data_IF_560388777834
#
_entry.id   IF_560388777834
#
_cell.length_a   1.000
_cell.length_b   1.000
_cell.length_c   1.000
_cell.angle_alpha   90.00
_cell.angle_beta   90.00
_cell.angle_gamma   90.00
#
_symmetry.space_group_name_H-M   'P 1'
#
loop_
_entity.id
_entity.type
_entity.pdbx_description
1 polymer ?
#
# COMPACT_ATOMS: atom_id res chain seq x y z
N UNK A 1 48.05 -17.42 14.50
CA UNK A 1 47.78 -17.13 12.82
C UNK A 1 46.34 -16.90 12.67
N UNK A 2 46.12 -17.55 13.81
CA UNK A 2 44.33 -17.89 13.52
C UNK A 2 43.51 -16.87 14.05
N UNK A 3 43.96 -16.06 15.22
CA UNK A 3 43.04 -15.23 16.34
C UNK A 3 42.78 -14.02 15.86
N UNK A 4 44.12 -13.34 15.03
CA UNK A 4 43.45 -12.22 14.13
C UNK A 4 42.86 -12.31 12.83
N UNK A 5 42.46 -13.37 12.22
CA UNK A 5 41.37 -14.13 11.10
C UNK A 5 40.13 -13.90 12.14
N UNK A 6 39.82 -14.38 13.30
CA UNK A 6 38.45 -14.45 13.93
C UNK A 6 38.26 -13.09 14.41
N UNK A 7 38.62 -12.03 14.81
CA UNK A 7 38.81 -11.11 15.19
C UNK A 7 38.71 -9.98 13.88
N UNK A 8 38.94 -9.81 12.55
CA UNK A 8 39.13 -9.34 11.73
C UNK A 8 37.16 -9.68 10.94
N UNK A 9 37.00 -11.29 10.80
CA UNK A 9 35.59 -11.31 10.41
C UNK A 9 34.64 -11.05 11.82
N UNK A 10 34.64 -10.74 12.73
CA UNK A 10 33.70 -10.53 13.72
C UNK A 10 33.59 -8.79 13.23
N UNK A 11 34.62 -7.88 13.40
CA UNK A 11 34.39 -6.69 12.99
C UNK A 11 33.82 -6.39 11.52
N UNK A 12 34.01 -7.16 10.46
CA UNK A 12 33.21 -7.10 9.47
C UNK A 12 31.67 -7.57 9.63
N UNK A 13 31.43 -8.32 10.30
CA UNK A 13 29.84 -8.88 10.54
C UNK A 13 29.17 -7.49 11.07
N UNK A 14 29.89 -6.71 12.17
CA UNK A 14 29.43 -5.79 12.87
C UNK A 14 28.82 -4.06 11.76
N UNK A 15 30.81 -4.20 11.48
CA UNK A 15 29.79 -3.16 10.28
C UNK A 15 29.24 -3.20 8.93
N UNK A 16 28.53 -4.50 8.52
CA UNK A 16 28.16 -5.13 7.97
C UNK A 16 26.89 -4.87 8.62
N UNK A 17 26.50 -4.81 9.73
CA UNK A 17 24.93 -4.91 10.78
C UNK A 17 24.83 -3.11 10.73
N UNK A 18 25.92 -2.42 11.15
CA UNK A 18 25.48 -1.45 11.40
C UNK A 18 25.12 -0.48 9.92
N UNK A 19 25.98 -0.94 9.02
CA UNK A 19 25.46 -0.30 7.52
C UNK A 19 24.28 -0.60 7.33
N UNK A 20 23.80 -2.37 7.68
CA UNK A 20 22.43 -2.02 7.20
C UNK A 20 21.23 -1.56 8.13
N UNK A 21 21.90 -1.59 9.49
CA UNK A 21 20.65 -0.64 10.31
C UNK A 21 20.70 0.84 9.74
N UNK A 22 21.82 1.15 9.35
CA UNK A 22 21.98 3.08 9.06
C UNK A 22 21.06 2.89 7.55
N UNK A 23 21.09 2.19 6.75
CA UNK A 23 20.44 2.13 5.13
C UNK A 23 19.00 2.29 5.77
N UNK A 24 18.92 1.45 6.51
CA UNK A 24 16.98 1.24 6.74
C UNK A 24 16.82 2.46 7.58
N UNK A 25 17.46 3.07 8.36
CA UNK A 25 17.47 4.14 9.03
C UNK A 25 16.86 5.33 8.06
N UNK A 26 18.34 5.22 7.31
CA UNK A 26 18.02 6.33 5.53
C UNK A 26 16.67 6.05 5.04
N UNK A 27 16.11 4.99 4.77
CA UNK A 27 15.05 4.86 3.93
C UNK A 27 13.71 5.25 4.61
N UNK A 28 13.49 5.18 6.14
CA UNK A 28 12.62 5.52 6.86
C UNK A 28 12.85 7.18 7.14
N UNK A 29 13.77 7.96 7.31
CA UNK A 29 13.79 9.03 7.21
C UNK A 29 13.72 9.87 6.09
N UNK A 30 13.55 9.76 5.01
CA UNK A 30 13.15 10.05 3.95
C UNK A 30 12.05 9.49 3.22
N UNK A 31 11.60 8.89 4.03
CA UNK A 31 9.68 8.40 3.80
C UNK A 31 8.96 9.34 4.65
N UNK A 32 9.14 9.50 6.11
CA UNK A 32 9.29 10.29 6.75
C UNK A 32 8.93 12.04 6.02
N UNK A 33 10.39 12.19 6.01
CA UNK A 33 10.15 13.60 4.80
C UNK A 33 8.91 13.79 3.96
N UNK A 34 8.82 12.91 3.10
CA UNK A 34 8.04 12.54 2.35
C UNK A 34 6.51 12.99 2.60
N UNK A 35 6.37 11.99 3.41
CA UNK A 35 5.35 11.84 3.96
C UNK A 35 4.42 13.71 4.69
N UNK A 36 5.77 13.96 5.31
CA UNK A 36 5.56 15.17 5.72
C UNK A 36 5.04 16.58 4.69
N UNK A 37 5.70 16.17 3.81
CA UNK A 37 5.61 16.98 2.47
C UNK A 37 4.19 16.95 1.47
N UNK A 38 3.80 15.50 1.60
CA UNK A 38 2.81 15.37 1.06
C UNK A 38 1.62 15.59 1.63
N UNK A 39 1.40 15.60 3.08
CA UNK A 39 0.52 15.78 4.04
C UNK A 39 0.37 17.35 3.95
N UNK A 40 1.43 18.25 4.20
CA UNK A 40 1.60 19.92 3.88
C UNK A 40 0.70 19.75 2.94
N UNK A 41 0.98 19.30 1.59
CA UNK A 41 0.27 20.12 0.01
C UNK A 41 -1.05 19.27 0.40
N UNK A 42 -1.12 18.60 0.49
CA UNK A 42 -3.02 17.97 0.45
C UNK A 42 -3.55 17.76 1.79
N UNK A 43 -3.27 19.17 2.30
CA UNK A 43 -3.91 19.28 3.69
C UNK A 43 -5.63 19.34 3.59
N UNK A 44 -6.35 19.65 2.38
CA UNK A 44 -7.40 19.94 2.19
C UNK A 44 -8.40 18.76 1.09
N UNK A 45 -7.04 17.88 0.89
CA UNK A 45 -7.45 16.31 0.04
C UNK A 45 -8.14 15.22 0.72
N UNK A 46 -8.85 14.51 0.27
CA UNK A 46 -9.77 13.26 0.34
C UNK A 46 -8.30 12.27 0.62
N UNK A 47 -8.23 11.37 1.34
CA UNK A 47 -7.51 9.96 1.68
C UNK A 47 -8.56 8.88 0.83
N UNK A 48 -7.72 8.26 -0.05
CA UNK A 48 -8.16 6.50 -0.56
C UNK A 48 -7.09 5.80 0.01
N UNK A 49 -7.78 4.91 0.76
CA UNK A 49 -6.90 3.56 1.44
C UNK A 49 -7.12 2.57 0.28
N UNK A 50 -6.12 2.39 0.06
CA UNK A 50 -6.00 1.04 -0.77
C UNK A 50 -6.07 -0.38 -0.25
N UNK A 51 -7.13 -0.91 0.04
CA UNK A 51 -7.31 -1.85 0.94
C UNK A 51 -6.68 -3.08 0.84
N UNK A 52 -5.81 -4.06 1.42
CA UNK A 52 -5.91 -5.42 1.15
C UNK A 52 -7.08 -6.11 1.63
N UNK A 53 -7.99 -6.69 1.21
CA UNK A 53 -8.96 -7.62 1.86
C UNK A 53 -8.33 -8.53 1.96
N UNK A 54 -8.14 -9.57 2.79
CA UNK A 54 -8.48 -10.92 2.94
C UNK A 54 -9.21 -11.79 2.88
N UNK A 55 -9.48 -11.90 1.65
CA UNK A 55 -11.01 -12.56 1.27
C UNK A 55 -10.73 -14.58 1.52
N UNK A 56 -11.14 -14.79 2.82
CA UNK A 56 -11.00 -15.95 3.59
C UNK A 56 -9.86 -16.60 2.97
N UNK A 57 -9.69 -17.97 3.73
CA UNK A 57 -8.50 -18.63 4.01
C UNK A 57 -7.93 -19.63 2.93
N UNK A 58 -8.07 -18.81 1.71
CA UNK A 58 -7.93 -18.93 -0.05
C UNK A 58 -7.22 -17.71 -0.98
N UNK A 59 -7.08 -16.92 -0.10
CA UNK A 59 -6.55 -15.64 -0.93
C UNK A 59 -5.30 -14.99 -0.02
N UNK A 60 -4.53 -15.43 -1.22
CA UNK A 60 -3.51 -14.41 -0.64
C UNK A 60 -3.45 -13.16 -1.03
N UNK A 61 -3.45 -11.97 -0.55
CA UNK A 61 -3.47 -10.85 -0.58
C UNK A 61 -3.44 -10.52 -1.88
N UNK A 62 -4.52 -9.58 -2.29
CA UNK A 62 -5.20 -8.76 -3.33
C UNK A 62 -4.67 -7.62 -2.68
N UNK A 63 -3.60 -6.76 -3.74
CA UNK A 63 -2.94 -5.63 -3.74
C UNK A 63 -3.95 -4.81 -4.72
N UNK A 64 -4.71 -3.20 -4.40
CA UNK A 64 -5.09 -2.75 -5.46
C UNK A 64 -4.61 -1.45 -5.61
N UNK A 65 -4.35 -1.29 -6.62
CA UNK A 65 -3.59 0.18 -6.32
C UNK A 65 -4.45 1.20 -7.62
N UNK A 66 -4.05 2.33 -7.39
CA UNK A 66 -4.41 3.28 -8.42
C UNK A 66 -3.28 3.64 -9.52
N UNK A 67 -3.33 3.80 -10.61
CA UNK A 67 -2.10 3.78 -11.46
C UNK A 67 -2.26 5.39 -11.64
N UNK A 68 -3.20 5.82 -12.43
CA UNK A 68 -3.52 7.19 -12.45
C UNK A 68 -4.92 7.79 -12.20
N UNK A 69 -4.65 9.57 -11.96
CA UNK A 69 -5.25 9.96 -11.52
C UNK A 69 -5.36 11.16 -12.60
N UNK A 70 -6.79 11.54 -13.78
CA UNK A 70 -6.78 12.15 -14.41
C UNK A 70 -5.90 12.37 -15.26
N UNK A 71 -5.49 10.97 -15.77
CA UNK A 71 -3.90 10.68 -16.79
C UNK A 71 -2.64 11.10 -15.99
N UNK A 72 -2.77 11.41 -14.96
CA UNK A 72 -1.56 11.47 -14.52
C UNK A 72 -1.20 10.53 -13.32
N UNK A 73 0.15 10.15 -13.03
CA UNK A 73 0.45 9.19 -12.61
C UNK A 73 0.26 9.35 -11.16
N UNK A 74 -0.38 8.23 -10.07
CA UNK A 74 -0.99 8.71 -8.94
C UNK A 74 0.25 8.59 -7.97
N UNK A 75 0.90 9.18 -6.97
CA UNK A 75 1.62 9.22 -6.47
C UNK A 75 1.04 8.46 -4.75
N UNK A 76 1.40 7.14 -4.68
CA UNK A 76 1.07 6.71 -3.13
C UNK A 76 2.14 6.51 -2.14
N UNK A 77 1.31 6.61 -0.97
CA UNK A 77 1.92 7.09 0.23
C UNK A 77 1.79 5.65 1.39
N UNK A 78 2.17 5.71 1.99
CA UNK A 78 1.83 4.67 3.46
C UNK A 78 1.21 5.30 4.21
N UNK A 79 -0.28 5.13 4.48
CA UNK A 79 -1.45 5.74 5.70
C UNK A 79 -0.88 4.67 6.91
N UNK A 80 -1.30 4.91 7.96
CA UNK A 80 -1.69 4.55 9.29
C UNK A 80 -1.03 2.82 9.29
N UNK A 81 -0.12 1.88 10.02
CA UNK A 81 0.13 0.85 9.45
C UNK A 81 0.38 0.32 8.66
N UNK A 82 0.75 0.76 7.59
CA UNK A 82 0.81 0.41 6.74
C UNK A 82 0.34 0.40 5.22
N UNK A 83 -0.90 1.25 5.60
CA UNK A 83 -1.91 0.97 3.87
C UNK A 83 -1.54 1.89 2.70
N UNK A 84 -1.54 1.20 1.92
CA UNK A 84 -1.23 2.28 0.61
C UNK A 84 -2.51 3.24 0.27
N UNK A 85 -1.82 4.51 0.22
CA UNK A 85 -2.96 5.31 0.06
C UNK A 85 -2.98 6.22 -0.71
N UNK A 86 -3.67 6.96 -1.62
CA UNK A 86 -3.31 8.28 -2.23
C UNK A 86 -4.28 9.58 -1.69
N UNK A 87 -3.96 10.88 -1.87
CA UNK A 87 -4.38 11.72 -1.89
C UNK A 87 -5.03 12.16 -2.92
N UNK A 88 -6.65 12.64 -3.02
CA UNK A 88 -7.29 12.88 -4.11
C UNK A 88 -7.76 14.35 -3.31
N UNK A 89 -7.58 15.12 -4.71
CA UNK A 89 -7.97 16.46 -4.05
C UNK A 89 -9.42 16.52 -4.40
N UNK A 90 -10.17 17.52 -3.50
CA UNK A 90 -12.01 17.87 -3.54
C UNK A 90 -12.40 17.88 -5.16
N UNK A 91 -13.21 17.06 -5.94
CA UNK A 91 -13.82 17.31 -6.94
C UNK A 91 -14.11 15.56 -7.38
N UNK A 92 -14.75 16.41 -8.79
CA UNK A 92 -14.73 14.78 -9.75
C UNK A 92 -13.79 14.08 -10.30
N UNK A 93 -12.93 13.29 -10.39
CA UNK A 93 -12.43 12.79 -10.76
C UNK A 93 -12.08 11.27 -11.54
N UNK A 94 -11.56 11.36 -12.35
CA UNK A 94 -11.19 9.69 -13.10
C UNK A 94 -9.83 9.08 -12.68
N UNK A 95 -10.53 8.29 -12.12
CA UNK A 95 -9.24 6.95 -11.51
C UNK A 95 -8.63 5.73 -12.07
N UNK A 96 -7.81 5.83 -12.98
CA UNK A 96 -7.45 4.41 -13.36
C UNK A 96 -6.72 3.31 -12.22
N UNK A 97 -7.61 2.34 -11.72
CA UNK A 97 -7.19 1.51 -11.05
C UNK A 97 -6.92 -0.22 -11.55
N UNK A 98 -6.50 -1.04 -10.72
CA UNK A 98 -5.87 -2.13 -11.34
C UNK A 98 -6.32 -3.43 -9.61
N UNK A 99 -6.15 -4.72 -10.02
CA UNK A 99 -6.48 -5.32 -8.76
C UNK A 99 -5.39 -6.50 -9.01
N UNK A 100 -4.17 -7.08 -7.79
CA UNK A 100 -3.72 -8.03 -8.56
C UNK A 100 -3.65 -9.06 -7.60
N UNK A 101 -4.23 -10.35 -7.47
CA UNK A 101 -4.19 -11.41 -6.20
C UNK A 101 -3.83 -12.70 -6.96
N UNK A 102 -3.45 -13.53 -5.84
CA UNK A 102 -2.99 -14.75 -5.97
C UNK A 102 -3.62 -15.80 -4.99
N UNK A 103 -4.05 -17.33 -5.68
CA UNK A 103 -4.80 -18.21 -5.33
C UNK A 103 -3.86 -19.19 -5.11
N UNK A 104 -3.75 -20.14 -4.30
CA UNK A 104 -3.64 -21.92 -4.10
C UNK A 104 -4.26 -22.42 -4.72
N UNK A 105 -3.76 -22.62 -5.96
CA UNK A 105 -4.69 -24.39 -6.54
C UNK A 105 -3.72 -25.44 -6.01
N UNK A 106 -4.92 -26.55 -5.74
CA UNK A 106 -4.44 -28.20 -5.83
C UNK A 106 -2.98 -28.09 -6.19
N UNK A 107 -1.47 -28.80 -5.16
CA UNK A 107 -0.35 -29.00 -5.45
C UNK A 107 0.57 -28.21 -4.92
N UNK A 108 0.31 -27.17 -3.85
CA UNK A 108 1.37 -26.11 -3.77
C UNK A 108 1.33 -25.10 -4.86
N UNK A 109 1.00 -24.76 -6.25
CA UNK A 109 0.99 -24.06 -6.88
C UNK A 109 0.46 -22.69 -6.71
N UNK A 110 0.68 -21.53 -6.49
CA UNK A 110 -0.08 -20.51 -6.71
C UNK A 110 0.19 -19.60 -8.05
N UNK A 111 -1.13 -19.41 -8.42
CA UNK A 111 -1.69 -18.65 -9.79
C UNK A 111 -2.11 -16.96 -9.57
N UNK A 112 -1.29 -16.57 -10.44
CA UNK A 112 -1.34 -14.66 -10.16
C UNK A 112 -3.09 -14.96 -11.10
N UNK A 113 -3.54 -13.28 -10.67
CA UNK A 113 -4.68 -13.50 -10.93
C UNK A 113 -4.38 -11.17 -11.45
N UNK A 114 -5.00 -11.07 -12.27
CA UNK A 114 -5.09 -9.47 -12.25
C UNK A 114 -6.63 -9.04 -12.99
N UNK A 115 -6.57 -7.64 -12.00
CA UNK A 115 -8.09 -7.27 -12.94
C UNK A 115 -7.91 -5.70 -13.12
N UNK A 116 -8.76 -5.37 -14.36
CA UNK A 116 -7.85 -3.74 -14.59
C UNK A 116 -6.85 -4.13 -15.85
N UNK A 117 -6.68 -2.36 -16.13
CA UNK A 117 -6.89 -1.79 -15.74
C UNK A 117 -8.40 -1.04 -15.96
N UNK A 118 -9.08 -0.96 -15.09
CA UNK A 118 -10.20 -0.34 -15.13
C UNK A 118 -10.38 1.46 -14.86
N UNK A 119 -11.42 2.64 -15.47
CA UNK A 119 -11.30 3.93 -15.64
C UNK A 119 -13.13 3.65 -14.40
N UNK A 120 -12.43 4.44 -13.01
CA UNK A 120 -14.02 4.48 -12.67
C UNK A 120 -13.93 6.06 -12.32
N UNK A 121 -15.21 6.93 -11.81
CA UNK A 121 -15.57 8.03 -12.00
C UNK A 121 -15.81 7.83 -10.61
N UNK A 122 -15.19 8.96 -10.02
CA UNK A 122 -15.51 9.26 -8.65
C UNK A 122 -15.50 10.80 -7.93
N UNK A 123 -16.52 10.85 -6.81
CA UNK A 123 -16.47 12.28 -6.66
C UNK A 123 -16.20 12.17 -5.10
N UNK A 124 -15.07 13.44 -4.23
CA UNK A 124 -14.53 13.26 -3.27
C UNK A 124 -14.51 14.73 -2.54
N UNK A 125 -15.04 14.97 -1.41
CA UNK A 125 -14.86 16.25 -0.86
C UNK A 125 -13.75 16.27 0.40
N UNK A 126 -13.25 17.46 0.59
CA UNK A 126 -12.31 17.81 1.59
C UNK A 126 -12.58 16.67 2.85
N UNK A 127 -11.35 16.54 2.86
CA UNK A 127 -10.85 15.70 4.54
C UNK A 127 -12.12 14.65 4.22
N UNK A 128 -12.51 14.20 3.18
CA UNK A 128 -12.87 12.45 3.44
C UNK A 128 -11.81 11.67 3.49
N UNK A 129 -12.33 10.27 3.99
CA UNK A 129 -11.69 8.71 3.51
C UNK A 129 -12.65 8.25 2.81
N UNK A 130 -11.91 7.37 2.12
CA UNK A 130 -12.15 6.66 1.11
C UNK A 130 -11.77 5.62 0.90
N UNK A 131 -12.58 3.82 0.81
CA UNK A 131 -11.79 2.52 0.79
C UNK A 131 -11.63 2.25 -0.81
N UNK A 132 -10.82 1.93 -1.51
CA UNK A 132 -11.40 1.20 -3.04
C UNK A 132 -10.75 -0.34 -2.72
N UNK A 133 -11.67 -1.42 -3.30
CA UNK A 133 -11.42 -2.62 -2.63
C UNK A 133 -11.60 -3.42 -4.31
N UNK A 134 -11.32 -4.57 -4.30
CA UNK A 134 -11.66 -5.10 -5.21
C UNK A 134 -12.42 -6.23 -4.98
N UNK A 135 -13.93 -6.59 -5.48
CA UNK A 135 -14.56 -7.55 -4.83
C UNK A 135 -14.14 -9.03 -6.24
N UNK A 136 -13.56 -10.03 -5.76
CA UNK A 136 -13.03 -10.76 -6.39
C UNK A 136 -14.34 -11.57 -6.55
N UNK A 137 -15.46 -11.75 -5.73
CA UNK A 137 -16.46 -12.30 -5.71
C UNK A 137 -17.47 -12.13 -7.21
N UNK A 138 -17.40 -10.87 -7.12
CA UNK A 138 -18.40 -9.71 -8.26
C UNK A 138 -18.05 -9.27 -9.50
N UNK A 139 -16.41 -9.70 -9.31
CA UNK A 139 -15.79 -9.51 -10.44
C UNK A 139 -16.10 -7.51 -10.56
N UNK A 140 -15.71 -6.84 -9.91
CA UNK A 140 -16.02 -5.41 -9.77
C UNK A 140 -15.07 -4.63 -8.59
N UNK A 141 -14.79 -3.15 -8.84
CA UNK A 141 -14.39 -2.05 -7.97
C UNK A 141 -15.50 -1.94 -7.32
N UNK A 142 -15.03 -0.96 -5.71
CA UNK A 142 -15.84 -0.70 -4.89
C UNK A 142 -15.03 0.40 -4.64
N UNK A 143 -15.67 1.56 -4.67
CA UNK A 143 -15.30 2.77 -4.42
C UNK A 143 -16.06 3.57 -3.05
N UNK A 144 -16.33 3.29 -1.64
CA UNK A 144 -17.06 3.46 -0.70
C UNK A 144 -16.16 4.42 0.70
N UNK A 145 -17.32 5.37 0.97
CA UNK A 145 -16.72 6.37 1.86
C UNK A 145 -16.63 5.40 3.67
N UNK A 146 -15.31 5.76 3.95
CA UNK A 146 -14.99 5.03 5.22
C UNK A 146 -14.51 5.71 6.35
N UNK A 147 -14.44 4.79 7.47
CA UNK A 147 -14.13 5.70 8.66
C UNK A 147 -12.71 5.21 9.54
N UNK A 148 -12.01 5.79 9.07
CA UNK A 148 -10.22 5.45 9.56
C UNK A 148 -9.98 4.89 10.62
N UNK A 149 -11.03 5.03 11.89
CA UNK A 149 -10.76 4.76 13.25
C UNK A 149 -11.39 3.03 12.76
N UNK A 150 -12.21 2.59 11.61
CA UNK A 150 -12.81 1.66 11.66
C UNK A 150 -11.89 0.37 10.80
N UNK A 151 -11.14 0.95 10.30
CA UNK A 151 -10.18 -0.11 9.03
C UNK A 151 -8.99 -0.82 10.40
N UNK A 152 -8.91 -1.14 11.36
CA UNK A 152 -8.34 -1.93 12.02
C UNK A 152 -9.24 -2.61 13.10
N UNK A 153 -10.78 -2.45 13.15
CA UNK A 153 -11.47 -3.27 13.79
C UNK A 153 -12.05 -4.40 12.89
N UNK A 154 -11.55 -5.65 13.06
CA UNK A 154 -11.55 -6.91 12.39
C UNK A 154 -12.86 -7.21 12.85
N UNK A 155 -14.22 -6.94 11.83
CA UNK A 155 -15.23 -7.72 11.60
C UNK A 155 -15.22 -9.00 12.04
N UNK A 156 -15.03 -9.41 13.55
CA UNK A 156 -15.17 -11.01 13.97
C UNK A 156 -16.51 -11.23 13.50
N UNK A 157 -16.29 -12.22 11.90
CA UNK A 157 -17.63 -12.96 11.65
C UNK A 157 -17.32 -14.28 11.14
#
# INVERSE_FOLDING_TARGET
>A
MSENHDALLYTLRIAGFLFAVCCVWLIYARQKTKMKRLKAANQHSAIVLLHKRHAGNIDYASINAILHIDGLRAETFLYALGVPAVYLAPGKHVIEVEAHWSRHIRGRRMKDYQAGPSLISVSVESGEYWSLEYCISKDHFTFERCDPKNLFVRKAG
#
